data_IF_001895349623
#
_entry.id   IF_001895349623
#
_cell.length_a   1.000
_cell.length_b   1.000
_cell.length_c   1.000
_cell.angle_alpha   90.00
_cell.angle_beta   90.00
_cell.angle_gamma   90.00
#
_symmetry.space_group_name_H-M   'P 1'
#
loop_
_entity.id
_entity.type
_entity.pdbx_description
1 polymer ?
#
# COMPACT_ATOMS: atom_id res chain seq x y z
N UNK A 1 6.77 -24.50 -26.70
CA UNK A 1 5.63 -23.86 -26.40
C UNK A 1 4.37 -24.02 -27.97
N UNK A 2 3.51 -24.46 -27.46
CA UNK A 2 2.65 -24.59 -28.86
C UNK A 2 2.20 -23.10 -29.04
N UNK A 3 2.23 -22.68 -30.54
CA UNK A 3 1.96 -21.14 -30.83
C UNK A 3 0.26 -21.29 -31.19
N UNK A 4 -0.41 -22.33 -30.82
CA UNK A 4 -1.68 -22.36 -30.78
C UNK A 4 -2.74 -22.23 -29.17
N UNK A 5 -2.04 -21.74 -28.32
CA UNK A 5 -3.00 -21.56 -27.06
C UNK A 5 -2.88 -19.82 -26.84
N UNK A 6 -2.37 -19.27 -27.84
CA UNK A 6 -2.50 -17.99 -28.16
C UNK A 6 -3.67 -17.37 -29.16
N UNK A 7 -4.28 -18.52 -29.57
CA UNK A 7 -5.63 -17.74 -30.56
C UNK A 7 -6.64 -17.99 -29.87
N UNK A 8 -6.72 -18.61 -28.86
CA UNK A 8 -8.23 -19.20 -27.77
C UNK A 8 -8.22 -18.12 -27.02
N UNK A 9 -10.29 -17.62 -27.16
CA UNK A 9 -10.41 -16.06 -25.84
C UNK A 9 -10.03 -16.52 -24.71
N UNK A 10 -9.80 -16.07 -23.75
CA UNK A 10 -9.68 -15.84 -22.67
C UNK A 10 -10.79 -16.14 -21.90
N UNK A 11 -12.21 -16.91 -21.71
CA UNK A 11 -13.18 -16.74 -21.49
C UNK A 11 -13.54 -17.00 -19.64
N UNK A 12 -13.04 -18.12 -19.11
CA UNK A 12 -12.89 -18.63 -17.97
C UNK A 12 -12.66 -17.83 -17.12
N UNK A 13 -12.75 -17.77 -15.86
CA UNK A 13 -12.56 -17.18 -14.85
C UNK A 13 -11.23 -17.99 -14.19
N UNK A 14 -9.96 -17.17 -13.53
CA UNK A 14 -8.74 -17.89 -12.80
C UNK A 14 -9.31 -19.31 -11.69
N UNK A 15 -9.04 -19.93 -12.24
CA UNK A 15 -8.67 -20.96 -11.09
C UNK A 15 -8.15 -21.16 -9.47
N UNK A 16 -8.41 -21.11 -8.48
CA UNK A 16 -7.78 -20.87 -7.75
C UNK A 16 -6.36 -21.30 -7.40
N UNK A 17 -5.86 -22.43 -8.29
CA UNK A 17 -4.82 -23.45 -8.27
C UNK A 17 -3.93 -22.16 -9.18
N UNK A 18 -4.28 -21.49 -10.45
CA UNK A 18 -3.25 -20.54 -10.74
C UNK A 18 -3.41 -19.41 -10.35
N UNK A 19 -4.28 -18.88 -8.92
CA UNK A 19 -3.88 -17.99 -8.72
C UNK A 19 -3.13 -18.27 -7.41
N UNK A 20 -2.68 -19.39 -6.94
CA UNK A 20 -2.20 -19.92 -5.67
C UNK A 20 -0.83 -20.16 -6.36
N UNK A 21 -0.92 -20.51 -7.50
CA UNK A 21 0.81 -20.39 -8.52
C UNK A 21 1.23 -18.92 -8.79
N UNK A 22 0.37 -17.74 -9.20
CA UNK A 22 0.68 -16.58 -9.32
C UNK A 22 1.52 -15.80 -7.96
N UNK A 23 0.65 -16.29 -6.87
CA UNK A 23 1.10 -15.69 -5.63
C UNK A 23 2.19 -16.59 -5.14
N UNK A 24 2.51 -17.87 -5.88
CA UNK A 24 4.26 -18.55 -4.82
C UNK A 24 5.37 -17.76 -6.17
N UNK A 25 4.87 -17.65 -7.23
CA UNK A 25 5.97 -16.66 -8.44
C UNK A 25 5.67 -14.87 -7.74
N UNK A 26 5.12 -14.34 -6.90
CA UNK A 26 5.16 -13.17 -5.76
C UNK A 26 4.08 -12.41 -6.60
N UNK A 27 3.17 -12.42 -7.82
CA UNK A 27 2.29 -11.77 -8.53
C UNK A 27 0.94 -11.74 -7.92
N UNK A 28 0.55 -10.60 -7.02
CA UNK A 28 -0.78 -10.92 -6.65
C UNK A 28 -1.49 -9.12 -6.84
N UNK A 29 -2.39 -8.58 -6.62
CA UNK A 29 -3.22 -7.80 -6.81
C UNK A 29 -2.43 -6.80 -5.91
N UNK A 30 -2.45 -5.27 -5.96
CA UNK A 30 -1.54 -4.79 -5.11
C UNK A 30 -2.67 -3.33 -4.97
N UNK A 31 -3.43 -2.72 -4.56
CA UNK A 31 -3.96 -1.46 -4.37
C UNK A 31 -2.62 -0.44 -4.14
N UNK A 32 -2.57 0.28 -5.59
CA UNK A 32 -1.71 1.88 -4.78
C UNK A 32 -1.66 2.51 -3.70
N UNK A 33 -3.01 2.73 -3.60
CA UNK A 33 -3.73 3.45 -2.70
C UNK A 33 -4.23 3.39 -1.35
N UNK A 34 -3.76 1.90 -1.32
CA UNK A 34 -3.95 1.27 0.61
C UNK A 34 -2.63 2.07 1.49
N UNK A 35 -1.11 1.55 0.83
CA UNK A 35 -0.29 2.29 1.58
C UNK A 35 -0.34 3.78 1.82
N UNK A 36 -0.78 4.40 0.87
CA UNK A 36 -0.82 5.77 0.38
C UNK A 36 -1.89 6.45 1.63
N UNK A 37 -3.15 6.08 1.16
CA UNK A 37 -4.14 6.14 2.64
C UNK A 37 -3.90 5.77 4.32
N UNK A 38 -2.96 4.17 4.55
CA UNK A 38 -2.88 4.41 5.83
C UNK A 38 -1.94 5.31 6.11
N UNK A 39 -0.52 5.67 5.67
CA UNK A 39 0.53 6.79 5.71
C UNK A 39 -0.02 7.57 6.36
N UNK A 40 -1.23 8.29 5.53
CA UNK A 40 -1.93 9.63 5.00
C UNK A 40 -2.04 9.46 6.90
N UNK A 41 -3.11 8.49 7.01
CA UNK A 41 -4.22 8.68 8.24
C UNK A 41 -3.53 8.46 9.71
N UNK A 42 -2.27 7.77 9.45
CA UNK A 42 -1.27 7.69 11.06
C UNK A 42 -0.53 8.60 11.21
N UNK A 43 -0.07 9.71 9.98
CA UNK A 43 0.16 10.80 10.06
C UNK A 43 -0.53 11.91 10.81
N UNK A 44 -1.27 12.09 9.51
CA UNK A 44 -2.63 12.85 10.67
C UNK A 44 -3.01 12.45 11.67
N UNK A 45 -3.24 11.20 12.42
CA UNK A 45 -3.47 10.94 13.85
C UNK A 45 -2.33 11.35 14.49
N UNK A 46 -1.30 11.31 14.48
CA UNK A 46 0.33 11.73 15.04
C UNK A 46 0.46 13.08 14.84
N UNK A 47 -0.16 13.95 14.09
CA UNK A 47 -0.38 15.23 13.86
C UNK A 47 -1.54 16.02 15.15
N UNK A 48 -2.55 15.36 15.32
CA UNK A 48 -3.58 15.70 15.67
C UNK A 48 -3.15 15.00 17.09
N UNK A 49 -2.79 14.41 17.69
CA UNK A 49 -2.22 13.72 18.72
C UNK A 49 -1.35 14.71 19.81
N UNK A 50 0.03 14.18 18.66
CA UNK A 50 1.06 15.51 19.36
C UNK A 50 1.19 16.85 18.65
N UNK A 51 -0.22 17.75 18.67
CA UNK A 51 -0.24 19.28 18.26
C UNK A 51 0.13 19.99 19.35
N UNK A 52 0.22 19.81 20.68
CA UNK A 52 0.62 20.32 22.22
C UNK A 52 2.28 20.23 22.46
N UNK A 53 2.79 19.07 21.75
CA UNK A 53 4.01 18.69 21.88
C UNK A 53 5.07 19.37 20.39
N UNK A 54 4.09 19.78 19.49
CA UNK A 54 4.37 20.27 18.11
C UNK A 54 4.66 21.85 18.49
N UNK A 55 3.50 22.31 18.92
CA UNK A 55 3.72 23.76 19.65
C UNK A 55 4.66 24.23 20.68
N UNK A 56 4.94 23.25 21.67
CA UNK A 56 5.70 23.54 22.44
C UNK A 56 6.88 23.78 21.74
N UNK A 57 7.32 22.16 21.36
CA UNK A 57 8.85 22.01 20.09
C UNK A 57 9.03 23.51 19.44
N UNK A 58 8.23 23.72 18.39
CA UNK A 58 8.12 25.21 17.86
C UNK A 58 7.96 26.92 18.96
N UNK A 59 7.46 26.59 19.95
CA UNK A 59 7.82 27.70 20.30
C UNK A 59 9.33 27.57 20.89
N UNK A 60 9.67 26.81 21.95
CA UNK A 60 11.04 26.56 22.10
C UNK A 60 11.94 26.73 21.23
N UNK A 61 11.96 26.69 19.75
CA UNK A 61 12.47 27.25 19.20
C UNK A 61 13.01 28.34 18.77
N UNK A 62 11.83 28.89 18.24
CA UNK A 62 11.40 30.56 17.92
C UNK A 62 12.28 31.69 20.05
N UNK A 63 12.11 30.67 21.08
CA UNK A 63 12.71 31.23 21.71
C UNK A 63 14.09 30.97 21.97
N UNK A 64 14.83 30.22 20.92
CA UNK A 64 16.28 29.74 21.13
C UNK A 64 17.02 31.21 21.13
N UNK A 65 16.83 32.14 20.15
CA UNK A 65 17.60 33.00 20.16
C UNK A 65 17.39 34.12 21.16
N UNK A 66 16.46 34.19 21.94
CA UNK A 66 16.39 35.14 22.91
C UNK A 66 16.42 34.17 24.06
N UNK A 67 17.16 33.10 24.26
CA UNK A 67 16.92 32.49 25.40
C UNK A 67 18.90 32.32 25.93
N UNK A 68 19.77 32.40 24.62
CA UNK A 68 21.23 32.39 24.26
C UNK A 68 21.95 33.71 24.46
N UNK A 69 20.88 34.89 24.38
CA UNK A 69 21.35 36.31 24.20
C UNK A 69 20.53 36.91 25.86
N UNK A 70 21.74 36.64 26.93
CA UNK A 70 21.80 37.13 28.09
C UNK A 70 21.94 38.81 27.97
N UNK A 71 21.20 39.52 28.72
CA UNK A 71 21.03 41.15 28.19
C UNK A 71 22.76 41.38 28.09
N UNK A 72 23.17 41.10 28.42
CA UNK A 72 24.50 41.35 29.53
C UNK A 72 25.93 40.81 28.98
N UNK A 73 25.68 39.54 28.39
CA UNK A 73 27.07 38.81 27.35
C UNK A 73 26.98 38.66 26.12
N UNK A 74 28.18 39.64 25.76
CA UNK A 74 28.72 39.17 24.23
C UNK A 74 29.43 38.20 23.86
N UNK A 75 29.86 37.31 24.66
CA UNK A 75 30.45 35.91 24.30
C UNK A 75 29.83 35.13 24.84
N UNK A 76 29.11 34.21 23.81
CA UNK A 76 28.70 32.84 24.45
C UNK A 76 29.78 31.35 24.49
N UNK A 77 29.76 30.98 25.47
CA UNK A 77 30.64 29.65 25.69
C UNK A 77 30.66 28.57 24.52
N UNK A 78 31.62 28.27 23.60
CA UNK A 78 31.36 26.77 22.68
C UNK A 78 30.29 25.88 23.17
N UNK A 79 30.77 25.61 24.55
CA UNK A 79 30.06 24.44 24.72
C UNK A 79 28.98 24.29 25.03
N UNK A 80 28.36 25.59 25.64
CA UNK A 80 26.95 25.92 26.04
C UNK A 80 26.13 25.76 24.46
N UNK A 81 26.39 26.99 23.58
CA UNK A 81 26.14 26.76 21.97
C UNK A 81 26.41 25.85 21.68
N UNK A 82 27.29 24.76 21.74
CA UNK A 82 27.15 23.37 21.15
C UNK A 82 25.79 22.24 21.49
N UNK A 83 26.09 22.61 23.33
CA UNK A 83 25.03 21.75 23.76
C UNK A 83 23.16 21.97 23.06
N UNK A 84 23.02 23.23 23.49
CA UNK A 84 21.75 23.89 23.00
C UNK A 84 21.51 24.00 21.35
N UNK A 85 22.81 23.73 20.51
CA UNK A 85 22.48 23.46 18.88
C UNK A 85 22.06 21.99 18.92
N UNK A 86 22.64 21.00 19.49
CA UNK A 86 22.26 19.89 19.49
C UNK A 86 20.91 19.16 20.23
N UNK A 87 20.29 20.20 21.37
CA UNK A 87 19.32 20.00 21.67
C UNK A 87 18.09 20.71 20.32
N UNK A 88 18.60 21.90 20.21
CA UNK A 88 17.53 22.17 19.43
C UNK A 88 17.36 21.13 17.69
N UNK A 89 18.26 20.76 17.51
CA UNK A 89 18.31 19.85 16.18
C UNK A 89 18.11 18.09 16.62
N UNK A 90 17.82 18.03 17.90
CA UNK A 90 17.09 16.73 18.18
C UNK A 90 16.36 17.14 18.22
N UNK A 91 15.00 18.08 18.34
CA UNK A 91 13.76 18.42 18.40
C UNK A 91 13.30 18.62 16.80
N UNK A 92 14.27 19.12 16.33
CA UNK A 92 13.85 19.21 15.44
C UNK A 92 13.70 18.09 14.75
N UNK A 93 14.49 17.13 14.30
CA UNK A 93 14.93 15.89 14.12
C UNK A 93 13.64 14.89 14.84
N UNK A 94 13.27 14.68 15.80
CA UNK A 94 12.25 14.45 16.34
C UNK A 94 10.70 14.61 15.29
N UNK A 95 10.73 15.84 15.58
CA UNK A 95 9.55 16.59 14.89
C UNK A 95 9.23 15.95 13.49
N UNK A 96 10.27 15.52 12.71
CA UNK A 96 10.25 15.64 11.24
C UNK A 96 10.12 13.78 10.97
N UNK A 97 11.84 13.02 11.45
CA UNK A 97 11.64 11.85 11.44
C UNK A 97 10.59 10.69 12.02
N UNK A 98 9.72 11.27 13.54
CA UNK A 98 9.52 10.36 14.20
C UNK A 98 7.95 10.09 13.23
N UNK A 99 7.33 10.99 12.73
CA UNK A 99 5.91 11.12 11.36
C UNK A 99 6.33 10.37 10.31
N UNK A 100 7.54 10.42 10.01
CA UNK A 100 8.04 10.12 8.59
C UNK A 100 8.20 9.00 8.62
N UNK A 101 8.93 7.84 9.82
CA UNK A 101 9.35 6.49 9.83
C UNK A 101 7.87 5.96 10.48
N UNK A 102 6.96 6.50 10.93
CA UNK A 102 5.03 6.02 11.46
C UNK A 102 4.62 5.81 10.45
N UNK A 103 4.77 7.06 9.25
CA UNK A 103 4.22 6.99 7.71
C UNK A 103 4.35 5.55 6.87
N UNK A 104 6.10 5.32 6.81
CA UNK A 104 6.73 4.28 6.52
C UNK A 104 6.14 2.74 7.05
N UNK A 105 6.20 2.66 8.08
CA UNK A 105 5.82 1.55 8.64
C UNK A 105 4.61 1.16 8.45
N UNK A 106 3.34 2.56 8.81
CA UNK A 106 1.94 2.24 8.10
C UNK A 106 1.77 1.75 6.46
N UNK A 107 2.61 2.44 5.78
CA UNK A 107 2.60 1.81 4.42
C UNK A 107 2.97 0.51 4.17
N UNK A 108 4.11 0.04 5.10
CA UNK A 108 4.73 -1.22 4.40
C UNK A 108 3.68 -2.41 5.18
N UNK A 109 3.02 -2.01 6.24
CA UNK A 109 1.99 -2.89 7.13
C UNK A 109 1.04 -2.86 5.84
N UNK A 110 0.47 -2.47 5.73
CA UNK A 110 -0.78 -1.97 4.74
C UNK A 110 -0.72 -2.69 3.40
N UNK A 111 0.71 -2.32 3.29
CA UNK A 111 1.18 -3.53 1.88
C UNK A 111 0.99 -5.15 1.74
N UNK A 112 1.57 -5.21 2.79
CA UNK A 112 2.14 -6.60 3.41
C UNK A 112 0.52 -7.47 3.51
N UNK A 113 -0.57 -6.51 4.05
CA UNK A 113 -1.99 -6.91 4.37
C UNK A 113 -2.60 -6.82 3.07
N UNK A 114 -2.55 -5.99 1.99
CA UNK A 114 -3.23 -5.82 0.81
C UNK A 114 -2.99 -7.07 -0.13
N UNK A 115 -1.53 -7.50 0.06
CA UNK A 115 -1.02 -8.40 -0.87
C UNK A 115 -1.10 -9.55 -0.41
N UNK A 116 -2.05 -9.67 0.82
CA UNK A 116 -2.30 -11.50 1.52
C UNK A 116 -1.17 -12.36 2.16
N UNK A 117 0.14 -10.99 2.55
CA UNK A 117 0.95 -12.13 3.44
C UNK A 117 2.52 -10.96 2.65
N UNK A 118 3.78 -11.59 3.34
CA UNK A 118 4.79 -11.62 2.87
C UNK A 118 5.21 -12.57 1.82
N UNK A 119 4.96 -11.98 0.33
CA UNK A 119 5.76 -12.65 -0.56
C UNK A 119 6.96 -12.60 -0.97
N UNK A 120 7.91 -13.45 -0.31
CA UNK A 120 8.98 -13.58 -1.07
C UNK A 120 9.02 -14.75 -2.06
N UNK A 121 9.65 -13.73 -3.57
CA UNK A 121 9.60 -14.65 -4.42
C UNK A 121 10.75 -14.46 -5.01
N UNK A 122 11.84 -15.38 -4.97
CA UNK A 122 13.31 -15.19 -6.01
C UNK A 122 12.96 -15.33 -7.25
N UNK A 123 12.09 -15.56 -8.08
CA UNK A 123 12.40 -15.22 -9.24
C UNK A 123 11.83 -13.79 -9.73
N UNK A 124 10.66 -13.02 -9.14
CA UNK A 124 10.29 -11.76 -9.16
C UNK A 124 12.43 -10.40 -8.77
N UNK A 125 13.16 -11.62 -8.38
CA UNK A 125 14.55 -10.35 -8.11
C UNK A 125 15.30 -11.05 -9.34
N UNK A 126 14.92 -12.06 -10.45
CA UNK A 126 15.77 -12.06 -11.72
C UNK A 126 15.88 -10.96 -12.51
N UNK A 127 16.89 -10.59 -13.27
CA UNK A 127 17.37 -9.38 -13.91
C UNK A 127 16.36 -9.69 -15.13
N UNK A 128 15.07 -9.49 -15.71
CA UNK A 128 14.32 -9.73 -16.60
C UNK A 128 14.57 -8.74 -18.06
N UNK A 129 15.80 -8.79 -18.95
CA UNK A 129 15.26 -8.16 -19.88
C UNK A 129 14.26 -7.51 -20.54
N UNK A 130 13.20 -8.10 -20.60
CA UNK A 130 11.81 -8.29 -21.04
C UNK A 130 11.26 -7.03 -20.92
N UNK A 131 11.63 -6.93 -19.60
CA UNK A 131 10.84 -5.12 -18.85
C UNK A 131 10.98 -4.23 -19.09
N UNK A 132 12.63 -4.10 -19.70
CA UNK A 132 12.87 -2.79 -20.27
C UNK A 132 12.68 -2.00 -21.98
N UNK A 133 12.06 -3.19 -22.57
CA UNK A 133 11.00 -3.21 -23.82
C UNK A 133 10.28 -1.56 -23.86
N UNK A 134 10.96 -0.66 -24.75
CA UNK A 134 9.78 0.33 -24.63
C UNK A 134 8.62 0.39 -24.86
N UNK A 135 8.60 -0.82 -25.76
CA UNK A 135 7.17 -1.09 -26.72
C UNK A 135 6.35 -1.37 -26.08
N UNK A 136 6.78 -1.94 -24.98
CA UNK A 136 5.96 -3.16 -23.93
C UNK A 136 5.22 -1.51 -22.67
N UNK A 137 6.41 -0.81 -22.43
CA UNK A 137 5.43 0.58 -21.79
C UNK A 137 4.83 0.98 -22.18
N UNK A 138 4.91 1.56 -22.91
CA UNK A 138 3.25 2.39 -24.14
C UNK A 138 2.56 1.70 -24.24
N UNK A 139 2.22 -0.10 -24.29
CA UNK A 139 1.41 -0.77 -24.37
C UNK A 139 0.75 -0.65 -22.78
N UNK A 140 1.57 -0.82 -21.61
CA UNK A 140 1.13 -0.30 -20.42
C UNK A 140 0.76 0.60 -20.16
N UNK A 141 1.03 1.82 -20.81
CA UNK A 141 0.60 3.04 -20.88
C UNK A 141 -1.10 3.40 -21.20
N UNK A 142 -1.31 2.34 -22.61
CA UNK A 142 -2.39 2.23 -22.63
C UNK A 142 -3.56 1.19 -22.51
N UNK A 143 -3.01 0.24 -21.08
CA UNK A 143 -3.56 -0.63 -20.92
C UNK A 143 -5.04 -0.36 -20.28
N UNK A 144 -5.92 -1.42 -19.96
CA UNK A 144 -7.16 -1.03 -18.97
C UNK A 144 -6.85 -0.41 -17.40
N UNK A 145 -5.40 -1.32 -17.12
CA UNK A 145 -4.94 -0.45 -15.71
C UNK A 145 -4.72 0.92 -15.53
N UNK A 146 -4.05 1.45 -16.78
CA UNK A 146 -3.68 2.85 -16.70
C UNK A 146 -4.65 3.44 -16.82
N UNK A 147 -5.54 3.09 -17.89
CA UNK A 147 -6.97 3.90 -17.49
C UNK A 147 -7.57 3.89 -16.40
N UNK A 148 -7.92 2.76 -15.86
CA UNK A 148 -8.75 2.83 -14.96
C UNK A 148 -8.28 3.68 -13.76
N UNK A 149 -6.62 3.68 -13.23
CA UNK A 149 -5.60 4.43 -12.80
C UNK A 149 -5.97 6.07 -12.51
N UNK A 150 -6.07 6.12 -14.13
CA UNK A 150 -6.46 7.59 -14.42
C UNK A 150 -7.50 8.39 -14.08
N UNK A 151 -9.12 7.11 -14.47
CA UNK A 151 -10.00 7.69 -13.80
C UNK A 151 -9.86 7.59 -12.47
N UNK A 152 -9.62 6.75 -11.84
CA UNK A 152 -10.00 6.86 -10.40
C UNK A 152 -8.81 8.20 -9.81
N UNK A 153 -7.49 8.69 -10.70
CA UNK A 153 -6.89 9.46 -10.09
C UNK A 153 -8.07 10.85 -10.15
N UNK A 154 -9.12 11.16 -11.23
CA UNK A 154 -9.73 12.01 -12.12
C UNK A 154 -10.98 12.60 -10.80
N UNK A 155 -11.32 11.35 -10.25
CA UNK A 155 -12.18 11.26 -9.17
C UNK A 155 -11.69 11.73 -8.37
N UNK A 156 -10.83 11.26 -7.35
CA UNK A 156 -9.98 11.71 -6.16
C UNK A 156 -10.06 12.98 -6.64
N UNK A 157 -9.14 13.48 -7.53
CA UNK A 157 -8.93 14.79 -7.48
C UNK A 157 -10.34 16.04 -7.51
N UNK A 158 -11.23 15.73 -7.95
CA UNK A 158 -12.57 16.69 -7.86
C UNK A 158 -13.05 16.21 -6.46
N UNK A 159 -12.92 15.54 -6.12
CA UNK A 159 -13.65 14.84 -4.78
C UNK A 159 -12.85 15.82 -3.79
N UNK A 160 -11.20 15.69 -3.57
CA UNK A 160 -10.68 16.76 -3.37
C UNK A 160 -10.64 17.94 -3.07
N UNK A 161 -10.70 18.35 -4.44
CA UNK A 161 -11.27 19.95 -5.02
C UNK A 161 -12.80 20.64 -4.09
N UNK A 162 -13.56 19.47 -4.58
CA UNK A 162 -15.15 19.47 -4.12
C UNK A 162 -14.88 20.10 -2.72
N UNK A 163 -14.28 18.92 -1.83
CA UNK A 163 -14.16 18.92 -0.24
C UNK A 163 -13.53 20.01 0.09
N UNK A 164 -12.61 20.27 -0.34
CA UNK A 164 -11.65 21.53 0.19
C UNK A 164 -12.68 22.79 -0.21
N UNK A 165 -12.74 22.98 -0.83
CA UNK A 165 -13.65 24.16 -1.15
C UNK A 165 -14.70 24.49 -0.47
N UNK A 166 -15.51 23.14 -0.21
CA UNK A 166 -16.76 23.41 0.83
C UNK A 166 -16.30 23.36 2.15
N UNK A 167 -15.27 23.07 2.49
CA UNK A 167 -14.69 22.92 4.09
C UNK A 167 -13.96 24.18 4.42
N UNK A 168 -13.44 25.25 2.87
CA UNK A 168 -12.98 26.36 2.89
C UNK A 168 -13.94 27.27 3.48
N UNK A 169 -15.04 27.60 2.19
CA UNK A 169 -16.33 27.99 2.45
C UNK A 169 -16.93 27.93 4.05
N UNK A 170 -17.33 26.50 4.32
CA UNK A 170 -17.66 26.44 6.04
C UNK A 170 -17.00 27.49 7.08
N UNK A 171 -15.40 27.45 6.88
CA UNK A 171 -14.90 28.13 8.23
C UNK A 171 -14.37 29.67 7.73
N UNK A 172 -14.90 30.21 6.21
CA UNK A 172 -14.56 31.45 5.70
C UNK A 172 -15.36 32.86 6.52
N UNK A 173 -15.99 32.47 7.00
CA UNK A 173 -16.83 33.51 8.26
C UNK A 173 -15.95 33.77 9.13
N UNK A 174 -15.38 32.24 10.00
CA UNK A 174 -14.56 32.03 10.90
C UNK A 174 -12.96 32.74 10.92
N UNK A 175 -12.45 32.43 9.86
CA UNK A 175 -10.94 32.91 9.07
C UNK A 175 -10.86 34.60 9.18
N UNK A 176 -12.14 34.87 8.41
CA UNK A 176 -12.47 36.19 8.30
C UNK A 176 -12.55 37.58 9.78
N UNK A 177 -12.65 36.82 10.86
CA UNK A 177 -12.86 36.85 12.12
C UNK A 177 -11.83 37.28 12.69
N UNK A 178 -11.25 36.20 12.37
CA UNK A 178 -10.10 35.61 13.11
C UNK A 178 -9.01 36.73 13.46
N UNK A 179 -8.37 37.45 12.31
CA UNK A 179 -7.39 38.95 12.79
C UNK A 179 -8.29 40.12 13.70
N UNK A 180 -9.31 39.89 14.11
CA UNK A 180 -9.93 41.03 15.37
C UNK A 180 -10.28 40.34 16.10
N UNK A 181 -9.99 38.87 16.92
CA UNK A 181 -10.15 38.10 17.83
C UNK A 181 -8.32 38.28 18.92
N UNK A 182 -7.33 38.23 18.42
CA UNK A 182 -6.20 38.45 18.53
C UNK A 182 -5.37 37.43 18.00
N UNK A 183 -3.69 37.19 18.11
CA UNK A 183 -3.34 36.49 17.04
C UNK A 183 -2.56 35.20 18.01
N UNK A 184 -2.58 35.03 19.36
CA UNK A 184 -1.65 34.49 20.24
C UNK A 184 -2.90 33.03 20.44
N UNK A 185 -4.40 33.06 20.50
CA UNK A 185 -5.50 31.96 21.29
C UNK A 185 -6.29 31.61 19.85
N UNK A 186 -6.87 32.94 19.66
CA UNK A 186 -8.35 33.06 18.46
C UNK A 186 -7.71 32.64 17.24
N UNK A 187 -6.39 33.23 16.64
CA UNK A 187 -5.95 32.75 15.21
C UNK A 187 -5.62 31.29 15.36
N UNK A 188 -4.17 30.85 16.27
CA UNK A 188 -4.10 29.55 16.52
C UNK A 188 -5.26 28.01 16.80
N UNK A 189 -5.98 28.45 17.45
CA UNK A 189 -7.23 27.58 17.90
C UNK A 189 -8.13 27.38 16.37
N UNK A 190 -8.36 28.53 16.17
CA UNK A 190 -9.30 28.28 14.78
C UNK A 190 -8.41 27.80 13.77
N UNK A 191 -6.88 28.13 13.35
CA UNK A 191 -6.46 27.73 12.14
C UNK A 191 -5.78 25.60 12.35
N UNK A 192 -5.56 25.37 13.78
CA UNK A 192 -5.76 23.75 14.16
C UNK A 192 -7.12 23.42 14.04
N UNK A 193 -8.31 24.01 14.30
CA UNK A 193 -9.76 23.20 14.23
C UNK A 193 -9.71 23.30 12.55
N UNK A 194 -9.32 24.23 11.61
CA UNK A 194 -9.74 24.02 10.30
C UNK A 194 -8.70 23.31 10.26
N UNK A 195 -7.34 22.75 9.97
CA UNK A 195 -6.44 21.85 9.70
C UNK A 195 -6.88 20.56 10.43
N UNK A 196 -7.12 20.93 11.31
CA UNK A 196 -8.23 18.93 11.82
C UNK A 196 -9.10 18.43 10.99
N UNK A 197 -10.54 19.31 10.85
CA UNK A 197 -11.56 18.95 9.94
C UNK A 197 -11.04 18.42 8.50
N UNK A 198 -10.14 19.73 8.17
CA UNK A 198 -9.63 19.06 6.72
C UNK A 198 -8.60 17.34 6.46
N UNK A 199 -7.71 17.35 8.01
CA UNK A 199 -7.31 15.90 7.98
C UNK A 199 -8.14 15.07 8.39
N UNK A 200 -9.27 14.92 8.53
CA UNK A 200 -10.04 14.28 8.97
C UNK A 200 -11.02 13.81 7.70
N UNK A 201 -11.50 14.94 6.78
CA UNK A 201 -11.91 14.52 6.21
C UNK A 201 -11.78 13.85 4.95
N UNK A 202 -9.86 14.32 4.64
CA UNK A 202 -9.36 13.79 3.79
C UNK A 202 -8.87 12.47 3.96
N UNK A 203 -9.00 12.11 5.47
CA UNK A 203 -8.27 10.59 5.64
C UNK A 203 -9.71 9.75 5.62
N UNK A 204 -10.68 10.37 5.52
CA UNK A 204 -12.16 9.44 5.42
C UNK A 204 -12.36 9.50 3.87
N UNK A 205 -11.96 10.32 3.15
CA UNK A 205 -12.11 9.94 1.62
C UNK A 205 -10.79 9.01 0.90
N UNK A 206 -9.55 9.24 1.70
CA UNK A 206 -8.61 7.89 1.49
C UNK A 206 -9.11 6.57 1.79
N UNK A 207 -9.75 6.21 2.68
CA UNK A 207 -10.22 5.25 3.35
C UNK A 207 -11.27 4.48 2.29
N UNK A 208 -12.20 5.57 1.91
CA UNK A 208 -13.11 5.00 0.86
C UNK A 208 -12.53 4.95 -0.28
N UNK A 209 -11.86 5.78 -0.82
CA UNK A 209 -11.25 5.51 -2.34
C UNK A 209 -10.01 4.38 -1.82
N UNK A 210 -9.75 3.73 -1.30
CA UNK A 210 -8.70 3.06 -0.98
C UNK A 210 -9.58 1.44 -0.74
N UNK A 211 -10.65 1.44 -0.40
CA UNK A 211 -11.94 0.62 -0.11
C UNK A 211 -12.14 0.12 -1.67
N UNK A 212 -12.07 1.11 -2.64
CA UNK A 212 -12.73 0.89 -4.06
C UNK A 212 -11.91 0.63 -4.84
N UNK A 213 -10.58 1.29 -4.42
CA UNK A 213 -9.18 0.59 -5.25
C UNK A 213 -8.52 -0.70 -4.93
N UNK A 214 -9.10 -1.65 -4.05
CA UNK A 214 -8.63 -2.65 -3.07
C UNK A 214 -9.71 -3.95 -4.52
N UNK A 215 -10.93 -3.03 -4.39
CA UNK A 215 -11.93 -3.91 -4.60
C UNK A 215 -11.73 -4.22 -7.12
N UNK A 216 -10.97 -2.52 -7.52
CA UNK A 216 -10.92 -2.86 -8.75
C UNK A 216 -9.91 -3.33 -9.13
N UNK A 217 -8.78 -3.00 -8.36
CA UNK A 217 -7.67 -4.21 -8.52
C UNK A 217 -7.53 -5.22 -8.63
N UNK A 218 -8.62 -6.04 -7.56
CA UNK A 218 -8.33 -7.40 -7.53
C UNK A 218 -9.60 -7.94 -8.61
N UNK A 219 -9.93 -7.23 -9.01
CA UNK A 219 -11.32 -7.67 -10.35
C UNK A 219 -10.41 -7.40 -11.37
N UNK A 220 -9.54 -6.25 -11.85
CA UNK A 220 -8.61 -6.37 -13.07
C UNK A 220 -7.70 -7.64 -12.78
N UNK A 221 -6.83 -7.85 -12.00
CA UNK A 221 -6.36 -9.05 -11.41
C UNK A 221 -7.15 -10.50 -12.23
N UNK A 222 -7.87 -10.12 -11.79
CA UNK A 222 -9.05 -11.57 -11.94
C UNK A 222 -9.06 -11.33 -13.36
N UNK A 223 -8.90 -10.25 -13.86
CA UNK A 223 -9.84 -10.37 -15.30
C UNK A 223 -8.46 -10.34 -16.56
N UNK A 224 -7.49 -9.84 -16.05
CA UNK A 224 -5.49 -9.94 -16.67
C UNK A 224 -5.27 -11.75 -16.83
N UNK A 225 -5.97 -12.33 -15.70
CA UNK A 225 -5.31 -13.79 -15.51
C UNK A 225 -6.33 -14.69 -15.71
N UNK A 226 -7.70 -14.26 -16.80
CA UNK A 226 -8.45 -15.17 -16.97
C UNK A 226 -8.09 -16.57 -17.91
N UNK A 227 -8.83 -17.22 -18.11
CA UNK A 227 -8.34 -18.99 -18.50
C UNK A 227 -8.75 -19.29 -20.02
N UNK A 228 -7.96 -19.48 -20.98
CA UNK A 228 -8.64 -20.44 -21.99
C UNK A 228 -9.21 -21.64 -21.63
N UNK A 229 -10.29 -22.60 -22.35
CA UNK A 229 -10.54 -23.56 -22.42
C UNK A 229 -9.80 -24.59 -22.39
N UNK A 230 -8.70 -24.43 -22.75
CA UNK A 230 -7.43 -25.29 -23.12
C UNK A 230 -6.87 -25.33 -22.05
N UNK A 231 -6.45 -24.07 -21.30
CA UNK A 231 -5.46 -24.01 -20.32
C UNK A 231 -6.41 -24.52 -19.11
N UNK A 232 -7.96 -24.41 -19.07
CA UNK A 232 -8.46 -25.10 -17.99
C UNK A 232 -8.25 -27.22 -18.12
N UNK A 233 -8.46 -27.08 -19.35
CA UNK A 233 -8.34 -28.89 -19.48
C UNK A 233 -6.75 -29.33 -19.07
N UNK A 234 -6.11 -28.38 -19.42
CA UNK A 234 -4.77 -28.56 -19.37
C UNK A 234 -4.57 -28.71 -17.76
N UNK A 235 -4.82 -27.51 -16.53
CA UNK A 235 -4.53 -27.91 -15.48
C UNK A 235 -5.51 -28.60 -14.61
N UNK A 236 -6.91 -29.28 -15.29
CA UNK A 236 -7.54 -30.39 -14.87
C UNK A 236 -6.35 -31.60 -14.95
N UNK A 237 -5.70 -31.79 -15.66
CA UNK A 237 -4.85 -33.46 -16.17
C UNK A 237 -4.07 -33.09 -15.46
N UNK A 238 -2.89 -31.85 -15.41
CA UNK A 238 -1.95 -31.62 -14.32
C UNK A 238 -2.50 -32.45 -12.91
N UNK A 239 -3.26 -31.73 -12.36
CA UNK A 239 -3.70 -32.15 -11.21
C UNK A 239 -4.49 -33.46 -10.60
N UNK A 240 -5.32 -34.04 -11.60
CA UNK A 240 -5.98 -35.19 -11.91
C UNK A 240 -5.45 -36.28 -12.33
N UNK A 241 -4.82 -35.89 -13.38
CA UNK A 241 -4.20 -36.89 -14.29
C UNK A 241 -4.90 -36.79 -15.36
N UNK A 242 -4.32 -37.45 -16.22
CA UNK A 242 -5.27 -37.96 -17.89
C UNK A 242 -6.12 -38.81 -17.34
N UNK A 243 -7.35 -38.72 -18.42
CA UNK A 243 -8.44 -39.98 -17.86
C UNK A 243 -7.64 -41.74 -18.19
N UNK A 244 -6.87 -41.40 -19.03
CA UNK A 244 -6.41 -42.82 -19.54
C UNK A 244 -5.40 -43.35 -17.98
N UNK A 245 -4.74 -42.48 -17.42
CA UNK A 245 -4.01 -42.66 -16.13
C UNK A 245 -4.79 -42.85 -15.09
N UNK A 246 -6.01 -41.98 -14.89
CA UNK A 246 -6.98 -42.60 -13.62
C UNK A 246 -8.03 -44.15 -14.33
N UNK A 247 -7.61 -44.37 -15.43
CA UNK A 247 -8.53 -45.64 -15.69
C UNK A 247 -7.71 -46.46 -15.41
N UNK A 248 -6.04 -46.45 -15.76
CA UNK A 248 -4.84 -47.15 -15.77
C UNK A 248 -4.85 -47.66 -14.15
N UNK A 249 -4.90 -46.66 -13.18
CA UNK A 249 -4.59 -46.63 -11.73
C UNK A 249 -5.81 -47.46 -10.84
N UNK A 250 -7.39 -47.72 -11.40
CA UNK A 250 -8.32 -48.27 -11.43
C UNK A 250 -8.30 -49.32 -11.59
N UNK A 251 -7.96 -49.82 -12.90
CA UNK A 251 -7.38 -51.37 -13.49
C UNK A 251 -6.57 -51.93 -12.81
N UNK A 252 -5.40 -51.42 -12.60
CA UNK A 252 -4.50 -51.72 -11.64
C UNK A 252 -4.75 -52.13 -9.99
N UNK A 253 -5.73 -51.22 -9.28
CA UNK A 253 -6.28 -51.35 -8.49
C UNK A 253 -6.94 -52.22 -7.81
N UNK A 254 -7.81 -52.77 -8.74
CA UNK A 254 -8.50 -53.86 -9.06
C UNK A 254 -8.05 -55.25 -9.28
N UNK A 255 -6.82 -55.53 -10.04
CA UNK A 255 -6.12 -56.24 -10.53
C UNK A 255 -5.26 -56.82 -8.86
N UNK A 256 -5.03 -55.85 -8.07
CA UNK A 256 -4.22 -55.64 -6.63
C UNK A 256 -5.16 -56.42 -5.60
N UNK A 257 -6.57 -56.32 -5.73
CA UNK A 257 -7.72 -56.57 -4.76
C UNK A 257 -8.27 -58.03 -5.39
N UNK A 258 -8.41 -58.31 -6.61
CA UNK A 258 -8.71 -59.76 -6.96
C UNK A 258 -7.62 -60.50 -7.10
N UNK A 259 -6.14 -60.19 -6.91
CA UNK A 259 -5.01 -60.96 -6.75
C UNK A 259 -4.77 -61.66 -5.55
N UNK A 260 -4.34 -62.61 -5.20
CA UNK A 260 -3.67 -63.19 -4.30
C UNK A 260 -2.81 -63.01 -3.41
N UNK A 261 -3.27 -62.60 -1.98
CA UNK A 261 -2.26 -61.62 -1.09
C UNK A 261 -0.45 -62.32 -1.08
N UNK A 262 -0.12 -61.35 -1.26
CA UNK A 262 1.34 -61.34 -1.47
C UNK A 262 1.88 -61.75 0.00
N UNK A 263 2.88 -63.09 -0.15
CA UNK A 263 3.27 -63.75 0.74
C UNK A 263 4.50 -62.91 1.47
N UNK A 264 4.66 -61.88 2.11
CA UNK A 264 5.53 -61.11 2.18
C UNK A 264 6.35 -61.75 3.37
N UNK A 265 6.82 -62.63 3.20
CA UNK A 265 8.31 -63.48 4.22
C UNK A 265 9.00 -62.42 4.70
N UNK A 266 9.37 -62.34 5.88
CA UNK A 266 10.00 -60.94 6.35
C UNK A 266 11.37 -61.90 6.17
N UNK A 267 12.60 -60.89 5.64
CA UNK A 267 13.58 -61.22 5.67
C UNK A 267 14.69 -61.36 6.61
N UNK A 268 14.40 -62.58 7.16
CA UNK A 268 16.12 -62.93 8.15
C UNK A 268 16.67 -63.38 7.75
N UNK A 269 17.84 -62.18 7.91
CA UNK A 269 19.30 -61.58 8.13
C UNK A 269 20.02 -60.55 8.38
#
# INVERSE_FOLDING_TARGET
MSKNDDTEEKQLPPSQIKLNRLKREGQVAHSKDVPAAASVIVISGFLILAHSWIYQSASSFFDFPLTILPEHTIIVPKDRLAATLYAAADQVSNLIMAPLLLGLAAALVSAIIDGEGLLMSMKNMAFNLGKLNPAQGLKNIFSLSSLSEFLKGLVKCIVMLITGAATLLYFMNALFWAPLCGVAECALGLSASVTNTLMVIIAIILVVTAGFDIRISRALFRHEHRMTKTEAKREQKEMYGSPEVRSARHRIGAEIRSGPPSKVTPDKK
#
